data_IF_940628666543
#
_entry.id   IF_940628666543
#
_cell.length_a   1.000
_cell.length_b   1.000
_cell.length_c   1.000
_cell.angle_alpha   90.00
_cell.angle_beta   90.00
_cell.angle_gamma   90.00
#
_symmetry.space_group_name_H-M   'P 1'
#
loop_
_entity.id
_entity.type
_entity.pdbx_description
1 polymer ?
#
# COMPACT_ATOMS: atom_id res chain seq x y z
N UNK A 1 20.79 59.35 14.03
CA UNK A 1 20.01 58.52 15.10
C UNK A 1 18.84 57.65 14.45
N UNK A 2 17.75 58.34 13.37
CA UNK A 2 16.92 57.53 12.77
C UNK A 2 17.24 56.60 11.77
N UNK A 3 18.74 56.67 11.10
CA UNK A 3 18.85 55.10 10.55
C UNK A 3 19.44 54.06 11.30
N UNK A 4 19.63 54.32 12.51
CA UNK A 4 20.14 52.89 13.45
C UNK A 4 18.68 52.24 13.74
N UNK A 5 17.53 53.11 14.31
CA UNK A 5 16.34 52.76 14.36
C UNK A 5 15.92 51.71 13.02
N UNK A 6 15.68 52.22 11.99
CA UNK A 6 15.28 51.17 11.07
C UNK A 6 15.98 50.19 10.53
N UNK A 7 16.88 49.70 10.96
CA UNK A 7 17.74 48.78 10.54
C UNK A 7 17.34 47.90 11.56
N UNK A 8 17.21 48.03 12.98
CA UNK A 8 16.94 47.00 14.09
C UNK A 8 15.98 46.42 13.65
N UNK A 9 14.72 47.61 13.34
CA UNK A 9 13.47 47.26 13.12
C UNK A 9 13.16 46.28 12.17
N UNK A 10 13.95 46.33 11.25
CA UNK A 10 13.86 45.24 10.25
C UNK A 10 14.82 43.82 10.44
N UNK A 11 15.58 43.87 11.56
CA UNK A 11 16.14 42.81 11.93
C UNK A 11 15.03 41.64 12.43
N UNK A 12 14.54 42.74 13.85
CA UNK A 12 13.74 42.00 14.18
C UNK A 12 12.43 41.17 14.03
N UNK A 13 12.03 41.83 12.49
CA UNK A 13 10.71 41.66 11.90
C UNK A 13 11.46 39.87 10.62
N UNK A 14 12.78 39.67 10.66
CA UNK A 14 13.30 38.38 10.40
C UNK A 14 13.43 37.24 11.08
N UNK A 15 13.18 37.63 13.08
CA UNK A 15 13.27 36.84 13.55
C UNK A 15 11.50 36.08 14.00
N UNK A 16 11.12 37.13 13.34
CA UNK A 16 9.36 36.19 13.35
C UNK A 16 8.90 35.66 11.90
N UNK A 17 9.40 35.69 11.28
CA UNK A 17 9.26 34.00 10.21
C UNK A 17 8.47 33.77 10.85
N UNK A 18 7.52 32.95 10.52
CA UNK A 18 6.79 31.78 11.38
C UNK A 18 7.78 30.23 10.54
N UNK A 19 8.68 30.08 11.81
CA UNK A 19 9.02 28.69 10.85
C UNK A 19 8.17 27.82 10.45
N UNK A 20 8.06 27.70 9.02
CA UNK A 20 7.40 27.12 7.88
C UNK A 20 6.79 25.85 8.87
N UNK A 21 5.88 25.66 9.51
CA UNK A 21 4.77 25.05 9.88
C UNK A 21 5.22 23.92 8.84
N UNK A 22 6.16 22.68 9.07
CA UNK A 22 6.65 21.62 8.24
C UNK A 22 5.66 20.80 8.31
N UNK A 23 5.18 20.44 6.99
CA UNK A 23 3.99 19.63 6.17
C UNK A 23 4.15 18.24 7.18
N UNK A 24 2.75 17.77 7.60
CA UNK A 24 3.57 17.13 8.84
C UNK A 24 3.64 15.97 7.27
N UNK A 25 4.60 15.29 7.47
CA UNK A 25 5.09 14.26 6.35
C UNK A 25 4.23 13.41 6.64
N UNK A 26 3.31 13.21 5.44
CA UNK A 26 2.01 12.46 5.29
C UNK A 26 2.69 11.47 4.71
N UNK A 27 3.22 10.42 4.97
CA UNK A 27 3.90 9.27 4.44
C UNK A 27 3.83 8.26 5.16
N UNK A 28 3.97 6.76 4.06
CA UNK A 28 3.32 5.35 4.52
C UNK A 28 4.23 5.36 6.14
N UNK A 29 5.26 5.57 6.29
CA UNK A 29 6.01 5.08 7.61
C UNK A 29 5.36 6.06 8.37
N UNK A 30 4.87 7.27 8.69
CA UNK A 30 4.41 7.76 9.90
C UNK A 30 2.88 7.06 10.04
N UNK A 31 2.22 6.59 8.59
CA UNK A 31 0.80 5.82 8.86
C UNK A 31 0.69 4.42 8.90
N UNK A 32 2.48 3.81 9.07
CA UNK A 32 2.19 2.53 9.79
C UNK A 32 2.87 2.39 10.81
N UNK A 33 3.30 3.47 11.61
CA UNK A 33 3.00 3.62 13.02
C UNK A 33 2.18 3.89 13.46
N UNK A 34 1.41 4.73 13.31
CA UNK A 34 -0.17 4.63 13.34
C UNK A 34 -1.04 4.18 13.84
N UNK A 35 -0.84 3.12 12.68
CA UNK A 35 -1.25 1.99 12.54
C UNK A 35 -0.94 0.91 13.29
N UNK A 36 0.63 0.83 13.98
CA UNK A 36 0.61 -0.31 14.93
C UNK A 36 0.34 0.18 16.07
N UNK A 37 0.62 1.47 16.69
CA UNK A 37 -0.01 2.23 17.75
C UNK A 37 -1.56 2.18 17.93
N UNK A 38 -2.22 2.05 16.47
CA UNK A 38 -3.91 1.79 16.58
C UNK A 38 -4.15 0.13 16.93
N UNK A 39 -3.18 -0.67 16.43
CA UNK A 39 -3.74 -1.88 16.51
C UNK A 39 -3.05 -2.15 18.33
N UNK A 40 -2.17 -1.59 19.17
CA UNK A 40 -2.33 -2.06 19.85
C UNK A 40 -3.72 -1.33 21.24
N UNK A 41 -4.03 -0.55 20.54
CA UNK A 41 -5.11 0.15 21.38
C UNK A 41 -6.52 -0.56 21.37
N UNK A 42 -6.55 -1.34 20.02
CA UNK A 42 -8.13 -2.06 19.77
C UNK A 42 -7.22 -3.49 20.79
N UNK A 43 -6.17 -3.58 20.44
CA UNK A 43 -5.77 -4.89 21.58
C UNK A 43 -6.23 -5.39 22.80
N UNK A 44 -5.50 -3.76 23.50
CA UNK A 44 -6.55 -3.49 24.76
C UNK A 44 -7.36 -3.24 25.33
N UNK A 45 -8.16 -2.71 24.07
CA UNK A 45 -9.76 -2.29 24.45
C UNK A 45 -10.88 -3.84 24.24
N UNK A 46 -10.21 -4.93 23.18
CA UNK A 46 -10.36 -5.96 22.82
C UNK A 46 -10.42 -6.87 24.47
N UNK A 47 -9.41 -7.07 24.74
CA UNK A 47 -8.77 -7.99 26.30
C UNK A 47 -9.94 -7.12 27.18
N UNK A 48 -10.11 -5.81 27.45
CA UNK A 48 -11.33 -5.74 28.70
C UNK A 48 -12.21 -5.76 28.11
N UNK A 49 -12.98 -6.08 26.96
CA UNK A 49 -14.36 -6.35 26.70
C UNK A 49 -14.56 -7.43 27.07
N UNK A 50 -13.69 -8.52 26.58
CA UNK A 50 -13.58 -10.00 26.60
C UNK A 50 -13.93 -10.37 28.48
N UNK A 51 -12.63 -9.57 29.10
CA UNK A 51 -12.76 -9.55 30.47
C UNK A 51 -14.37 -9.28 30.87
N UNK A 52 -14.72 -8.41 30.81
CA UNK A 52 -16.01 -7.60 31.52
C UNK A 52 -17.41 -8.42 31.10
N UNK A 53 -17.16 -8.61 29.48
CA UNK A 53 -17.93 -10.17 29.01
C UNK A 53 -18.33 -11.12 29.85
N UNK A 54 -17.41 -11.66 30.48
CA UNK A 54 -17.22 -12.75 30.50
C UNK A 54 -17.78 -12.48 32.51
N UNK A 55 -17.20 -11.47 32.77
CA UNK A 55 -17.45 -11.47 34.30
C UNK A 55 -19.46 -10.99 34.67
N UNK A 56 -20.11 -10.14 33.65
CA UNK A 56 -20.91 -10.36 33.53
C UNK A 56 -22.03 -11.40 32.90
N UNK A 57 -21.42 -12.46 32.22
CA UNK A 57 -22.29 -13.76 32.20
C UNK A 57 -22.15 -14.55 32.89
N UNK A 58 -20.74 -14.51 34.23
CA UNK A 58 -20.88 -15.49 35.34
C UNK A 58 -21.64 -14.53 36.32
N UNK A 59 -21.64 -13.35 36.60
CA UNK A 59 -22.90 -12.35 37.90
C UNK A 59 -23.57 -11.26 36.89
N UNK A 60 -24.63 -11.64 36.66
CA UNK A 60 -25.64 -10.74 35.92
C UNK A 60 -25.97 -9.56 37.17
N UNK A 61 -25.10 -8.79 37.47
CA UNK A 61 -25.70 -7.31 38.01
C UNK A 61 -25.75 -6.52 37.09
N UNK A 62 -26.34 -4.93 37.85
CA UNK A 62 -26.72 -4.46 36.85
C UNK A 62 -24.97 -3.81 36.89
N UNK A 63 -24.34 -3.51 37.80
CA UNK A 63 -23.20 -2.47 37.79
C UNK A 63 -22.10 -3.32 36.35
N UNK A 64 -22.66 -5.07 36.90
CA UNK A 64 -21.22 -5.62 35.58
C UNK A 64 -21.74 -5.41 34.13
N UNK A 65 -23.34 -5.47 34.24
CA UNK A 65 -23.58 -4.99 32.72
C UNK A 65 -23.78 -3.82 32.45
N UNK A 66 -23.23 -3.09 33.04
CA UNK A 66 -22.96 -1.33 32.60
C UNK A 66 -21.67 -1.16 32.32
N UNK A 67 -20.69 -2.08 32.79
CA UNK A 67 -19.29 -2.10 32.30
C UNK A 67 -18.89 -2.43 31.40
N UNK A 68 -19.58 -4.17 31.10
CA UNK A 68 -19.60 -4.63 29.96
C UNK A 68 -19.93 -3.75 28.64
N UNK A 69 -20.98 -3.22 28.59
CA UNK A 69 -21.97 -2.15 27.67
C UNK A 69 -20.60 -1.07 27.70
N UNK A 70 -20.22 -0.28 28.55
CA UNK A 70 -19.18 0.23 28.40
C UNK A 70 -17.55 -0.19 27.77
N UNK A 71 -17.11 -0.81 28.06
CA UNK A 71 -16.25 -2.19 27.43
C UNK A 71 -16.67 -2.50 25.90
N UNK A 72 -17.47 -2.78 25.90
CA UNK A 72 -18.13 -3.15 24.50
C UNK A 72 -17.99 -1.96 23.44
N UNK A 73 -18.45 -0.88 24.23
CA UNK A 73 -18.51 0.80 23.15
C UNK A 73 -17.31 1.24 22.71
N UNK A 74 -15.99 0.90 23.62
CA UNK A 74 -14.95 1.41 23.64
C UNK A 74 -13.99 0.41 22.42
N UNK A 75 -14.21 -0.98 22.49
CA UNK A 75 -13.52 -1.82 21.60
C UNK A 75 -14.29 -1.90 20.18
N UNK A 76 -15.23 -1.54 20.46
CA UNK A 76 -16.39 -1.24 18.57
C UNK A 76 -15.77 0.10 17.93
N UNK A 77 -15.24 1.19 18.82
CA UNK A 77 -14.48 2.37 18.06
C UNK A 77 -13.42 2.42 17.90
N UNK A 78 -13.07 1.49 18.72
CA UNK A 78 -11.39 1.31 18.32
C UNK A 78 -10.76 -0.30 17.53
N UNK A 79 -11.95 -0.54 16.91
CA UNK A 79 -12.18 -2.04 15.89
C UNK A 79 -12.15 -0.75 14.66
N UNK A 80 -13.05 0.19 14.96
CA UNK A 80 -13.21 0.80 13.22
C UNK A 80 -11.96 2.23 13.20
N UNK A 81 -11.51 2.34 14.36
CA UNK A 81 -9.75 2.87 14.05
C UNK A 81 -9.34 2.35 13.46
N UNK A 82 -8.81 1.25 14.16
CA UNK A 82 -8.23 0.58 13.30
C UNK A 82 -7.88 0.41 12.14
N UNK A 83 -8.95 -0.64 11.45
CA UNK A 83 -9.41 -0.81 9.90
C UNK A 83 -9.21 0.96 8.87
N UNK A 84 -9.38 2.35 9.80
CA UNK A 84 -9.38 2.98 9.48
C UNK A 84 -8.38 3.53 8.80
N UNK A 85 -7.10 3.09 10.16
CA UNK A 85 -6.02 3.85 9.80
C UNK A 85 -5.63 2.95 9.30
N UNK A 86 -5.41 1.45 9.08
CA UNK A 86 -4.69 0.79 7.99
C UNK A 86 -4.96 0.75 6.81
N UNK A 87 -6.38 0.82 6.41
CA UNK A 87 -6.46 0.59 4.79
C UNK A 87 -5.67 2.65 4.50
N UNK A 88 -6.08 3.46 5.10
CA UNK A 88 -4.96 4.75 5.08
C UNK A 88 -3.28 4.10 4.62
N UNK A 89 -2.89 4.01 5.55
CA UNK A 89 -1.71 2.92 5.64
C UNK A 89 -1.40 2.49 4.33
N UNK A 90 -2.45 1.71 3.53
CA UNK A 90 -2.27 0.68 2.42
C UNK A 90 -2.34 2.16 1.40
N UNK A 91 -3.19 3.06 1.37
CA UNK A 91 -3.07 3.87 0.38
C UNK A 91 -1.93 4.97 -0.14
N UNK A 92 -0.88 5.19 1.26
CA UNK A 92 -0.12 5.71 1.18
C UNK A 92 1.28 4.93 0.86
N UNK A 93 1.04 3.67 0.90
CA UNK A 93 1.83 2.72 0.34
C UNK A 93 2.37 2.31 -1.03
N UNK A 94 0.95 2.94 -1.52
CA UNK A 94 0.76 2.68 -3.01
C UNK A 94 0.62 4.26 -3.52
N UNK A 95 0.77 4.66 -2.60
CA UNK A 95 0.89 6.41 -3.27
C UNK A 95 2.62 6.44 -3.83
N UNK A 96 3.80 5.63 -2.71
CA UNK A 96 5.08 6.19 -2.91
C UNK A 96 5.64 5.31 -3.82
N UNK A 97 4.76 3.89 -4.41
CA UNK A 97 5.34 3.07 -5.68
C UNK A 97 5.47 3.93 -7.07
N UNK A 98 6.52 3.85 -7.73
CA UNK A 98 6.50 4.59 -9.27
C UNK A 98 6.23 3.93 -10.36
N UNK A 99 6.34 2.11 -9.94
CA UNK A 99 5.89 1.63 -11.36
C UNK A 99 4.38 1.33 -11.41
N UNK A 100 3.50 2.37 -10.52
CA UNK A 100 1.93 2.32 -10.93
C UNK A 100 2.01 3.56 -11.81
N UNK A 101 1.15 3.66 -12.50
CA UNK A 101 0.24 4.65 -13.24
C UNK A 101 -0.68 5.46 -12.30
N UNK A 102 -0.81 6.60 -12.51
CA UNK A 102 -1.68 7.58 -11.72
C UNK A 102 -3.29 7.03 -11.63
N UNK A 103 -3.55 6.02 -13.29
CA UNK A 103 -4.63 5.87 -13.42
C UNK A 103 -4.68 4.44 -12.55
N UNK A 104 -3.91 3.59 -12.27
CA UNK A 104 -4.31 2.16 -11.63
C UNK A 104 -3.82 3.07 -10.09
N UNK A 105 -3.51 3.81 -9.65
CA UNK A 105 -3.10 4.30 -8.33
C UNK A 105 -4.64 4.54 -7.81
N UNK A 106 -5.20 5.66 -8.79
CA UNK A 106 -6.51 6.54 -8.35
C UNK A 106 -7.76 5.29 -8.44
N UNK A 107 -7.72 4.48 -9.09
CA UNK A 107 -8.37 3.28 -9.21
C UNK A 107 -8.54 2.50 -7.83
N UNK A 108 -7.65 2.07 -7.16
CA UNK A 108 -7.84 1.33 -5.85
C UNK A 108 -7.94 2.55 -4.49
N UNK A 109 -7.73 3.74 -5.05
CA UNK A 109 -7.76 5.25 -4.33
C UNK A 109 -9.55 5.38 -3.73
N UNK A 110 -10.19 5.76 -4.93
CA UNK A 110 -11.45 5.52 -4.55
C UNK A 110 -12.33 4.18 -3.95
N UNK A 111 -12.07 3.11 -3.96
CA UNK A 111 -12.09 2.25 -2.99
C UNK A 111 -12.28 2.20 -1.48
N UNK A 112 -10.47 2.23 -1.07
CA UNK A 112 -9.85 2.40 -0.09
C UNK A 112 -11.04 4.35 0.63
N UNK A 113 -10.75 5.04 0.12
CA UNK A 113 -11.37 6.51 0.19
C UNK A 113 -12.83 5.91 1.06
N UNK A 114 -13.68 5.41 -0.27
CA UNK A 114 -14.87 4.88 0.50
C UNK A 114 -15.15 3.75 1.50
N UNK A 115 -14.37 2.87 1.66
CA UNK A 115 -14.30 1.82 3.01
C UNK A 115 -13.55 2.69 4.06
N UNK A 116 -12.68 3.46 3.86
CA UNK A 116 -12.16 4.43 5.43
C UNK A 116 -13.71 5.49 5.43
N UNK A 117 -14.19 5.98 4.75
CA UNK A 117 -15.21 6.76 5.26
C UNK A 117 -16.20 5.81 5.52
N UNK A 118 -17.09 4.73 5.10
CA UNK A 118 -17.70 3.52 5.77
C UNK A 118 -17.34 3.62 7.27
N UNK A 119 -16.00 3.33 7.87
CA UNK A 119 -15.51 2.85 8.87
C UNK A 119 -16.11 4.20 10.00
N UNK A 120 -15.57 5.26 9.22
CA UNK A 120 -15.39 6.75 10.10
C UNK A 120 -16.83 6.92 10.40
N UNK A 121 -18.13 6.73 9.64
CA UNK A 121 -19.52 7.26 9.50
C UNK A 121 -20.00 5.86 10.54
N UNK A 122 -19.68 4.94 10.49
CA UNK A 122 -19.99 3.92 11.43
C UNK A 122 -19.65 4.02 12.59
N UNK A 123 -18.34 4.79 13.29
CA UNK A 123 -17.66 4.94 14.41
C UNK A 123 -18.19 6.01 14.73
N UNK A 124 -18.59 6.61 14.11
CA UNK A 124 -19.78 7.99 14.72
C UNK A 124 -20.88 7.71 14.79
N UNK A 125 -21.44 6.71 14.26
CA UNK A 125 -23.14 6.02 15.10
C UNK A 125 -23.05 5.55 15.85
N UNK A 126 -21.60 5.28 16.57
CA UNK A 126 -22.20 4.37 17.89
C UNK A 126 -22.43 5.28 19.03
N UNK A 127 -23.75 5.13 19.98
CA UNK A 127 -24.02 6.28 20.91
C UNK A 127 -23.84 5.71 22.20
N UNK A 128 -23.52 6.91 22.91
CA UNK A 128 -22.76 6.40 24.72
C UNK A 128 -23.64 5.57 25.25
N UNK A 129 -25.25 6.09 25.14
CA UNK A 129 -26.52 5.82 25.70
C UNK A 129 -26.93 4.73 25.12
N UNK A 130 -26.38 3.66 23.97
CA UNK A 130 -27.05 2.38 23.21
C UNK A 130 -26.67 1.23 24.40
N UNK A 131 -27.94 0.38 24.22
CA UNK A 131 -27.78 -0.70 25.47
C UNK A 131 -26.65 -1.77 24.85
N UNK A 132 -26.75 -2.99 25.79
CA UNK A 132 -24.86 -3.52 25.59
C UNK A 132 -25.99 -4.50 24.32
N UNK A 133 -27.18 -4.72 24.28
CA UNK A 133 -28.14 -5.42 23.16
C UNK A 133 -27.68 -5.05 21.63
N UNK A 134 -27.97 -3.58 21.64
CA UNK A 134 -27.89 -2.94 20.52
C UNK A 134 -26.06 -2.59 19.85
N UNK A 135 -25.40 -2.73 21.09
CA UNK A 135 -24.00 -3.02 20.70
C UNK A 135 -23.42 -4.00 20.11
N UNK A 136 -23.97 -5.19 20.13
CA UNK A 136 -23.75 -6.75 19.83
C UNK A 136 -24.63 -6.74 18.06
N UNK A 137 -25.91 -6.16 18.43
CA UNK A 137 -26.55 -6.04 17.08
C UNK A 137 -25.67 -5.32 16.37
N UNK A 138 -25.24 -4.03 16.38
CA UNK A 138 -24.47 -2.93 15.51
C UNK A 138 -23.40 -4.04 15.05
N UNK A 139 -22.65 -4.41 16.17
CA UNK A 139 -20.82 -5.55 15.56
C UNK A 139 -20.71 -6.08 14.48
N UNK A 140 -21.89 -6.84 14.37
CA UNK A 140 -22.28 -8.04 13.55
C UNK A 140 -21.91 -6.95 11.75
N UNK A 141 -22.54 -5.95 12.15
CA UNK A 141 -22.44 -5.03 10.50
C UNK A 141 -20.69 -5.15 9.82
N UNK A 142 -20.13 -4.42 10.82
CA UNK A 142 -18.54 -4.31 10.51
C UNK A 142 -17.86 -5.61 9.76
N UNK A 143 -18.25 -6.76 11.46
CA UNK A 143 -18.14 -8.15 10.59
C UNK A 143 -18.03 -8.85 9.45
N UNK A 144 -20.02 -8.47 8.83
CA UNK A 144 -19.92 -8.71 7.86
C UNK A 144 -19.54 -8.02 6.47
N UNK A 145 -19.39 -7.10 6.58
CA UNK A 145 -18.56 -5.67 5.73
C UNK A 145 -17.03 -6.01 5.80
N UNK A 146 -16.58 -6.22 6.64
CA UNK A 146 -15.31 -6.64 6.68
C UNK A 146 -14.32 -8.18 5.89
N UNK A 147 -15.34 -9.21 6.01
CA UNK A 147 -15.22 -10.47 5.40
C UNK A 147 -15.60 -9.88 3.58
N UNK A 148 -16.59 -9.07 3.29
CA UNK A 148 -17.32 -9.05 1.93
C UNK A 148 -16.60 -7.64 1.22
N UNK A 149 -16.41 -6.65 1.89
CA UNK A 149 -15.45 -5.43 1.37
C UNK A 149 -14.24 -5.05 1.43
N UNK A 150 -14.22 -5.13 2.80
CA UNK A 150 -12.80 -4.76 3.32
C UNK A 150 -11.18 -5.84 3.13
N UNK A 151 -11.49 -6.96 3.33
CA UNK A 151 -10.82 -8.24 3.01
C UNK A 151 -10.05 -8.66 1.73
N UNK A 152 -11.37 -8.19 0.87
CA UNK A 152 -10.81 -8.25 -0.58
C UNK A 152 -9.90 -6.84 -0.82
N UNK A 153 -10.63 -6.27 -0.46
CA UNK A 153 -9.79 -4.89 -0.64
C UNK A 153 -8.49 -4.70 0.10
N UNK A 154 -8.12 -5.39 1.03
CA UNK A 154 -7.06 -4.97 1.68
C UNK A 154 -5.82 -5.92 0.70
N UNK A 155 -6.65 -7.23 0.52
CA UNK A 155 -5.75 -8.33 -0.53
C UNK A 155 -5.64 -8.09 -1.91
N UNK A 156 -6.52 -7.34 -2.73
CA UNK A 156 -6.27 -6.17 -3.80
C UNK A 156 -5.02 -5.29 -3.85
N UNK A 157 -4.95 -4.66 -2.82
CA UNK A 157 -3.84 -3.40 -2.19
C UNK A 157 -2.74 -4.37 -2.12
N UNK A 158 -2.63 -4.89 -1.51
CA UNK A 158 -1.23 -5.96 -1.13
C UNK A 158 -0.82 -6.26 -2.32
N UNK A 159 -1.55 -6.91 -3.83
CA UNK A 159 -1.48 -7.12 -4.92
C UNK A 159 -0.77 -6.44 -5.41
N UNK A 160 -1.34 -5.06 -5.13
CA UNK A 160 -1.00 -3.39 -6.19
C UNK A 160 0.36 -2.93 -5.67
N UNK A 161 0.06 -3.51 -4.81
CA UNK A 161 1.76 -3.11 -3.70
C UNK A 161 3.05 -3.88 -4.46
N UNK A 162 2.91 -5.10 -4.42
CA UNK A 162 3.63 -6.26 -4.83
C UNK A 162 3.88 -5.78 -6.29
N UNK A 163 3.00 -5.58 -7.16
CA UNK A 163 3.04 -5.50 -9.06
C UNK A 163 3.47 -4.34 -8.92
N UNK A 164 3.46 -3.27 -8.17
CA UNK A 164 4.25 -1.76 -8.57
C UNK A 164 5.39 -2.01 -8.55
N UNK A 165 5.86 -2.71 -7.13
CA UNK A 165 7.16 -2.84 -6.89
C UNK A 165 8.26 -3.58 -8.06
N UNK A 166 7.69 -4.69 -8.54
CA UNK A 166 7.99 -5.37 -9.68
C UNK A 166 8.16 -4.74 -10.52
N UNK A 167 7.11 -4.15 -11.29
CA UNK A 167 7.07 -3.18 -11.87
C UNK A 167 8.06 -1.74 -12.26
N UNK A 168 8.06 -1.53 -10.90
CA UNK A 168 9.33 -0.40 -10.62
C UNK A 168 11.00 -1.36 -11.14
N UNK A 169 11.39 -2.61 -10.76
CA UNK A 169 12.26 -3.11 -11.31
C UNK A 169 12.37 -3.37 -12.53
N UNK A 170 11.26 -3.80 -13.18
CA UNK A 170 11.32 -4.36 -14.59
C UNK A 170 11.99 -3.19 -15.77
N UNK A 171 10.55 -1.77 -15.33
CA UNK A 171 11.35 -0.39 -15.56
C UNK A 171 12.61 0.13 -15.70
N UNK A 172 13.27 0.11 -14.70
CA UNK A 172 14.92 -0.08 -14.69
C UNK A 172 15.30 -0.75 -15.72
N UNK A 173 15.11 -1.95 -15.68
CA UNK A 173 15.85 -2.81 -16.65
C UNK A 173 15.71 -2.40 -18.16
N UNK A 174 14.44 -1.94 -18.34
CA UNK A 174 14.23 -1.57 -19.90
C UNK A 174 14.57 -0.37 -19.79
N UNK A 175 14.89 0.81 -19.14
CA UNK A 175 15.55 1.93 -19.80
C UNK A 175 17.18 1.61 -19.61
N UNK A 176 17.82 0.41 -18.76
CA UNK A 176 19.32 0.56 -19.06
C UNK A 176 18.82 -0.50 -20.50
N UNK A 177 18.13 -1.25 -20.80
CA UNK A 177 18.26 -2.25 -22.32
C UNK A 177 18.13 -0.79 -23.31
N UNK A 178 17.39 0.31 -22.98
CA UNK A 178 16.96 1.37 -23.83
C UNK A 178 18.20 1.55 -24.38
N UNK A 179 19.01 2.35 -23.42
CA UNK A 179 19.97 3.15 -23.75
C UNK A 179 21.41 2.11 -24.31
N UNK A 180 21.37 0.85 -23.77
CA UNK A 180 22.14 -0.47 -24.36
C UNK A 180 22.17 -0.43 -25.46
N UNK A 181 21.29 -0.61 -26.13
CA UNK A 181 20.67 -0.61 -27.42
C UNK A 181 20.92 0.74 -28.41
N UNK A 182 20.73 1.85 -27.85
CA UNK A 182 21.01 3.27 -28.78
C UNK A 182 22.87 3.43 -28.50
N UNK A 183 23.62 2.92 -27.36
CA UNK A 183 24.74 2.77 -27.64
C UNK A 183 25.25 1.73 -28.39
N UNK A 184 24.60 0.87 -28.55
CA UNK A 184 25.13 -0.04 -29.90
C UNK A 184 24.71 0.25 -30.91
N UNK A 185 24.11 0.94 -31.79
CA UNK A 185 23.13 1.24 -32.38
C UNK A 185 24.11 2.27 -32.84
N UNK A 186 24.68 3.57 -31.92
CA UNK A 186 24.93 4.46 -32.35
C UNK A 186 27.05 4.04 -32.67
N UNK A 187 27.33 3.34 -31.65
CA UNK A 187 28.70 2.52 -32.13
C UNK A 187 28.60 1.69 -33.54
N UNK A 188 28.21 0.94 -33.66
CA UNK A 188 27.88 -0.01 -34.68
C UNK A 188 28.10 1.33 -36.05
N UNK A 189 27.05 2.05 -36.10
CA UNK A 189 27.01 2.95 -37.28
C UNK A 189 28.38 3.88 -37.57
N UNK A 190 29.37 3.93 -36.43
CA UNK A 190 30.67 4.95 -36.85
C UNK A 190 31.48 3.37 -36.89
N UNK A 191 31.17 2.08 -37.13
CA UNK A 191 32.41 0.71 -37.10
C UNK A 191 32.62 0.76 -36.18
N UNK A 192 32.79 1.17 -34.54
CA UNK A 192 33.40 0.60 -33.55
C UNK A 192 33.17 -0.83 -33.17
N UNK A 193 31.61 -1.09 -33.64
CA UNK A 193 31.35 -2.33 -32.68
C UNK A 193 30.86 -2.85 -34.11
N UNK A 194 30.31 -4.69 -33.55
CA UNK A 194 29.54 -5.21 -34.76
C UNK A 194 28.57 -5.60 -34.39
N UNK A 195 27.16 -5.50 -34.67
CA UNK A 195 26.10 -5.43 -34.44
C UNK A 195 25.84 -7.50 -34.19
N UNK A 196 26.48 -8.42 -34.73
CA UNK A 196 26.00 -9.26 -34.89
C UNK A 196 26.01 -10.01 -33.35
N UNK A 197 27.07 -9.91 -32.41
CA UNK A 197 27.16 -10.23 -31.14
C UNK A 197 25.73 -10.25 -30.67
N UNK A 198 24.98 -9.22 -30.97
CA UNK A 198 24.06 -8.72 -29.90
C UNK A 198 22.25 -9.15 -30.55
N UNK A 199 22.47 -9.44 -31.47
CA UNK A 199 21.05 -9.83 -32.18
C UNK A 199 20.42 -10.88 -30.91
N UNK A 200 20.80 -11.51 -31.04
CA UNK A 200 20.02 -12.61 -30.00
C UNK A 200 19.87 -12.25 -28.82
N UNK A 201 20.84 -11.58 -27.90
CA UNK A 201 20.50 -10.92 -27.11
C UNK A 201 19.32 -10.05 -26.51
N UNK A 202 19.28 -9.19 -27.45
CA UNK A 202 18.30 -8.19 -28.00
C UNK A 202 17.09 -8.77 -28.31
N UNK A 203 16.78 -10.47 -28.58
CA UNK A 203 15.40 -11.47 -29.55
C UNK A 203 14.96 -11.54 -27.88
N UNK A 204 15.97 -12.26 -27.02
CA UNK A 204 15.80 -13.12 -25.81
C UNK A 204 15.37 -11.54 -24.53
N UNK A 205 15.99 -10.66 -24.70
CA UNK A 205 15.70 -9.41 -24.23
C UNK A 205 13.54 -8.87 -24.15
N UNK A 206 13.55 -8.82 -25.31
CA UNK A 206 12.33 -8.43 -25.93
C UNK A 206 11.57 -9.54 -25.23
N UNK A 207 11.23 -10.94 -26.33
CA UNK A 207 10.64 -11.88 -25.52
C UNK A 207 10.25 -11.85 -24.06
N UNK A 208 11.36 -11.87 -22.94
CA UNK A 208 11.23 -11.35 -21.59
C UNK A 208 10.43 -10.48 -21.10
N UNK A 209 10.80 -9.54 -21.66
CA UNK A 209 9.80 -8.34 -21.60
C UNK A 209 8.17 -8.30 -22.09
N UNK A 210 8.28 -8.94 -22.94
CA UNK A 210 6.64 -9.61 -22.99
C UNK A 210 5.84 -10.63 -22.37
N UNK A 211 6.97 -11.27 -22.39
CA UNK A 211 6.19 -12.81 -21.15
C UNK A 211 6.00 -11.40 -19.46
N UNK A 212 7.04 -10.97 -18.86
CA UNK A 212 6.45 -10.09 -17.58
C UNK A 212 5.36 -9.21 -18.08
N UNK A 213 4.98 -8.55 -18.95
CA UNK A 213 3.65 -7.68 -19.25
C UNK A 213 2.47 -9.11 -19.47
N UNK A 214 2.64 -9.89 -20.01
CA UNK A 214 1.42 -11.21 -20.10
C UNK A 214 1.50 -11.55 -18.92
N UNK A 215 2.34 -11.68 -18.04
CA UNK A 215 1.89 -12.38 -16.48
C UNK A 215 1.70 -10.87 -15.30
N UNK A 216 1.41 -9.98 -15.94
CA UNK A 216 0.99 -8.32 -15.14
C UNK A 216 -0.30 -8.53 -15.29
N UNK A 217 -0.81 -8.81 -16.50
CA UNK A 217 -2.59 -8.96 -16.93
C UNK A 217 -3.06 -10.51 -16.66
N UNK A 218 -2.35 -11.36 -16.51
CA UNK A 218 -3.07 -12.37 -15.75
C UNK A 218 -2.72 -12.33 -14.42
N UNK A 219 -2.24 -11.78 -13.42
CA UNK A 219 -2.12 -11.65 -12.22
C UNK A 219 -3.57 -10.47 -11.98
N UNK A 220 -3.36 -9.72 -12.26
CA UNK A 220 -4.48 -8.14 -12.34
C UNK A 220 -5.56 -9.15 -12.69
N UNK A 221 -5.80 -10.19 -13.39
CA UNK A 221 -7.40 -10.65 -13.88
C UNK A 221 -7.54 -11.86 -12.65
N UNK A 222 -6.46 -12.66 -12.18
CA UNK A 222 -6.61 -13.04 -11.18
C UNK A 222 -6.97 -12.62 -9.83
N UNK A 223 -6.16 -11.29 -9.70
CA UNK A 223 -6.63 -10.97 -8.42
C UNK A 223 -7.92 -10.28 -8.30
N UNK A 224 -9.15 -9.96 -9.31
CA UNK A 224 -10.60 -9.32 -9.38
C UNK A 224 -10.83 -10.57 -8.94
N UNK A 225 -10.57 -11.50 -9.19
CA UNK A 225 -11.38 -12.52 -8.25
C UNK A 225 -11.63 -12.82 -6.44
N UNK A 226 -10.91 -11.36 -6.30
CA UNK A 226 -11.39 -11.05 -4.62
C UNK A 226 -12.40 -10.76 -4.49
N UNK A 227 -12.86 -10.53 -5.62
CA UNK A 227 -14.51 -10.52 -5.33
C UNK A 227 -15.51 -11.25 -5.28
N UNK A 228 -14.95 -12.25 -6.30
CA UNK A 228 -16.32 -12.97 -6.27
C UNK A 228 -16.22 -14.17 -5.51
N UNK A 229 -17.58 -14.78 -5.30
CA UNK A 229 -18.13 -15.96 -3.67
C UNK A 229 -17.63 -17.18 -4.22
N UNK A 230 -16.80 -17.38 -5.55
CA UNK A 230 -16.16 -18.81 -5.70
C UNK A 230 -14.90 -19.09 -5.27
N UNK A 231 -13.92 -18.15 -5.04
CA UNK A 231 -12.72 -18.41 -3.90
C UNK A 231 -12.86 -17.37 -2.84
N UNK A 232 -11.62 -17.60 -1.55
CA UNK A 232 -11.44 -16.86 -0.84
C UNK A 232 -10.48 -15.89 -0.93
N UNK A 233 -10.57 -14.82 -0.96
CA UNK A 233 -9.71 -13.61 -0.73
C UNK A 233 -8.66 -14.05 -0.70
N UNK A 234 -7.53 -14.39 0.52
CA UNK A 234 -6.65 -15.13 0.17
C UNK A 234 -6.33 -16.21 -1.25
N UNK A 235 -7.21 -17.42 -1.25
CA UNK A 235 -6.77 -17.58 -2.17
C UNK A 235 -6.77 -17.06 -3.56
N UNK A 236 -7.55 -16.83 -4.14
CA UNK A 236 -7.43 -15.42 -5.12
C UNK A 236 -6.27 -14.38 -5.19
N UNK A 237 -5.68 -13.88 -4.37
CA UNK A 237 -4.51 -13.24 -3.72
C UNK A 237 -3.20 -14.45 -4.09
N UNK A 238 -3.26 -15.50 -3.25
CA UNK A 238 -1.89 -16.37 -3.32
C UNK A 238 -1.89 -16.68 -5.20
N UNK A 239 -2.91 -16.91 -5.53
CA UNK A 239 -2.52 -17.01 -7.11
C UNK A 239 -2.35 -16.52 -7.70
N UNK A 240 -2.87 -14.89 -7.39
CA UNK A 240 -2.15 -13.82 -8.25
C UNK A 240 -0.74 -13.25 -7.63
N UNK A 241 -0.26 -14.38 -6.62
CA UNK A 241 1.24 -13.71 -6.30
C UNK A 241 2.19 -15.09 -6.84
N UNK A 242 1.48 -16.12 -7.24
CA UNK A 242 2.51 -17.06 -7.80
C UNK A 242 2.67 -16.88 -9.44
N UNK A 243 1.62 -16.17 -9.86
CA UNK A 243 1.92 -15.34 -11.05
C UNK A 243 2.90 -14.47 -11.25
N UNK A 244 2.76 -13.30 -10.05
CA UNK A 244 3.56 -12.36 -9.74
C UNK A 244 5.20 -13.69 -9.94
N UNK A 245 5.18 -14.55 -8.78
CA UNK A 245 6.51 -14.65 -8.42
C UNK A 245 7.58 -15.13 -9.41
N UNK A 246 6.43 -15.87 -10.80
CA UNK A 246 7.12 -16.56 -11.76
C UNK A 246 8.51 -15.75 -12.99
N UNK A 247 7.78 -14.16 -12.55
CA UNK A 247 8.24 -13.16 -13.08
C UNK A 247 9.32 -12.66 -12.61
N UNK A 248 9.75 -12.97 -11.35
CA UNK A 248 10.96 -12.61 -10.73
C UNK A 248 12.22 -13.50 -11.24
N UNK A 249 12.06 -14.44 -11.66
CA UNK A 249 13.00 -15.56 -12.61
C UNK A 249 12.99 -15.09 -13.91
N UNK A 250 12.49 -14.34 -14.18
CA UNK A 250 12.40 -13.81 -15.77
C UNK A 250 13.49 -12.48 -15.63
N UNK A 251 12.84 -11.08 -14.84
CA UNK A 251 13.53 -10.07 -14.14
C UNK A 251 15.07 -9.96 -13.95
N UNK A 252 15.34 -11.45 -13.26
CA UNK A 252 16.67 -12.53 -13.13
C UNK A 252 17.66 -12.60 -13.98
N UNK A 253 16.91 -12.96 -15.23
CA UNK A 253 17.31 -13.80 -16.90
C UNK A 253 16.99 -12.13 -17.45
N UNK A 254 16.53 -11.15 -17.51
CA UNK A 254 16.32 -9.88 -17.67
C UNK A 254 17.89 -9.17 -17.80
N UNK A 255 18.25 -9.14 -16.18
CA UNK A 255 19.41 -8.85 -15.54
C UNK A 255 20.38 -9.37 -16.01
N UNK A 256 20.53 -10.54 -15.85
CA UNK A 256 22.00 -11.72 -16.72
C UNK A 256 22.41 -11.09 -18.07
N UNK A 257 21.44 -10.98 -18.96
CA UNK A 257 21.22 -10.32 -20.17
C UNK A 257 21.92 -9.07 -20.51
N UNK A 258 21.23 -7.98 -19.70
CA UNK A 258 21.93 -7.03 -19.34
C UNK A 258 23.39 -6.93 -19.18
N UNK A 259 23.66 -7.73 -18.83
CA UNK A 259 25.38 -8.00 -18.08
C UNK A 259 26.19 -8.17 -19.00
N UNK A 260 25.59 -9.04 -19.99
CA UNK A 260 26.67 -10.34 -21.13
C UNK A 260 26.65 -9.47 -22.11
N UNK A 261 25.30 -8.23 -22.32
CA UNK A 261 25.52 -6.99 -23.57
C UNK A 261 26.23 -6.49 -23.32
N UNK A 262 26.69 -5.71 -21.98
CA UNK A 262 27.74 -5.01 -21.23
C UNK A 262 28.78 -5.43 -21.65
N UNK A 263 29.55 -5.93 -21.05
CA UNK A 263 30.22 -7.36 -21.24
C UNK A 263 30.65 -7.57 -22.77
N UNK A 264 30.05 -8.39 -23.64
CA UNK A 264 30.60 -7.86 -24.93
C UNK A 264 30.36 -6.62 -25.73
N UNK A 265 30.06 -5.22 -25.41
CA UNK A 265 30.45 -4.09 -25.66
C UNK A 265 31.81 -3.94 -24.93
N UNK A 266 32.40 -4.30 -23.95
CA UNK A 266 33.86 -3.69 -23.21
C UNK A 266 34.64 -4.48 -24.25
N UNK A 267 34.69 -5.87 -24.53
CA UNK A 267 35.25 -7.04 -25.15
C UNK A 267 35.72 -6.41 -26.62
N UNK A 268 34.52 -5.61 -27.02
CA UNK A 268 34.77 -5.03 -28.64
C UNK A 268 35.61 -3.93 -28.46
N UNK A 269 35.77 -2.64 -27.63
CA UNK A 269 36.35 -1.79 -27.42
C UNK A 269 37.90 -1.88 -26.61
#
# INVERSE_FOLDING_TARGET
MKKAAIITTILLSILFLPAGVGAQDFNFEKAYQDYVFTQGQYRNAYSDYEKAKDFYLKNQTLTLKEEARKKTLTMLRERDQMETVYLTALRLKILEIRGLTGDQKNAIFGKIDTEVAWYQDHKAGYNDGASLEDLFNKSKEPESRYKTHTLPLIYESLFIITLGEQKTIGQDQENIYSALRTTIDENVKTGKLDMNPFNHWFSDIDLIIKNLTQNEERAKTQIQKVYGQTLSPVSSYNTSLTTLSSSLNLLGQLNQFLIEVLTSIRNQI
#
